data_IF_091853535912
#
_entry.id   IF_091853535912
#
_cell.length_a   1.000
_cell.length_b   1.000
_cell.length_c   1.000
_cell.angle_alpha   90.00
_cell.angle_beta   90.00
_cell.angle_gamma   90.00
#
_symmetry.space_group_name_H-M   'P 1'
#
loop_
_entity.id
_entity.type
_entity.pdbx_description
1 polymer ?
#
# COMPACT_ATOMS: atom_id res chain seq x y z
N UNK A 1 45.48 -14.56 -40.48
CA UNK A 1 45.78 -12.96 -39.89
C UNK A 1 44.53 -12.88 -39.34
N UNK A 2 45.53 -12.37 -38.07
CA UNK A 2 44.14 -11.96 -36.79
C UNK A 2 43.66 -10.70 -36.85
N UNK A 3 42.48 -10.69 -36.10
CA UNK A 3 41.41 -9.82 -35.51
C UNK A 3 40.40 -9.72 -34.69
N UNK A 4 41.75 -10.22 -34.12
CA UNK A 4 40.44 -10.66 -32.55
C UNK A 4 40.17 -9.04 -32.04
N UNK A 5 38.52 -8.69 -32.58
CA UNK A 5 37.85 -7.82 -31.65
C UNK A 5 37.46 -7.98 -30.73
N UNK A 6 37.88 -7.33 -29.54
CA UNK A 6 37.43 -7.86 -27.90
C UNK A 6 36.21 -7.27 -28.39
N UNK A 7 35.47 -8.51 -28.39
CA UNK A 7 33.51 -8.35 -27.90
C UNK A 7 33.50 -7.80 -26.30
N UNK A 8 33.37 -6.57 -26.17
CA UNK A 8 33.00 -6.13 -24.52
C UNK A 8 31.70 -6.78 -24.16
N UNK A 9 32.02 -7.62 -23.03
CA UNK A 9 31.32 -8.30 -22.73
C UNK A 9 30.23 -7.95 -21.90
N UNK A 10 29.33 -6.96 -22.40
CA UNK A 10 28.83 -6.71 -21.45
C UNK A 10 27.78 -7.28 -20.96
N UNK A 11 27.13 -6.83 -19.50
CA UNK A 11 25.91 -7.42 -19.14
C UNK A 11 24.75 -8.02 -19.86
N UNK A 12 24.56 -7.16 -21.38
CA UNK A 12 23.10 -7.71 -21.45
C UNK A 12 23.91 -7.48 -23.00
N UNK A 13 22.72 -8.86 -23.38
CA UNK A 13 23.08 -9.12 -25.82
C UNK A 13 22.46 -8.02 -25.90
N UNK A 14 22.75 -7.70 -27.68
CA UNK A 14 22.00 -6.74 -28.09
C UNK A 14 20.42 -6.35 -28.29
N UNK A 15 20.09 -7.76 -28.21
CA UNK A 15 18.60 -7.91 -27.80
C UNK A 15 18.61 -7.25 -26.53
N UNK A 16 19.00 -6.44 -25.40
CA UNK A 16 18.48 -6.69 -24.56
C UNK A 16 18.09 -7.92 -23.01
N UNK A 17 18.61 -9.00 -23.36
CA UNK A 17 19.20 -10.17 -22.67
C UNK A 17 19.96 -10.06 -21.93
N UNK A 18 19.41 -10.68 -20.59
CA UNK A 18 20.89 -10.88 -19.72
C UNK A 18 21.63 -12.00 -20.54
N UNK A 19 23.03 -11.96 -20.18
CA UNK A 19 23.86 -12.72 -20.49
C UNK A 19 24.00 -14.04 -19.35
N UNK A 20 24.20 -14.64 -20.10
CA UNK A 20 24.90 -16.19 -19.35
C UNK A 20 24.75 -16.01 -18.02
N UNK A 21 26.31 -15.68 -17.59
CA UNK A 21 27.06 -15.25 -16.85
C UNK A 21 26.31 -14.28 -15.42
N UNK A 22 25.21 -13.11 -15.65
CA UNK A 22 24.88 -12.17 -15.21
C UNK A 22 23.66 -13.27 -14.09
N UNK A 23 22.75 -14.09 -15.51
CA UNK A 23 21.79 -15.04 -14.78
C UNK A 23 22.07 -15.68 -13.55
N UNK A 24 23.38 -16.22 -13.77
CA UNK A 24 24.11 -17.11 -12.58
C UNK A 24 24.67 -16.27 -11.63
N UNK A 25 25.00 -15.14 -11.36
CA UNK A 25 24.90 -14.15 -10.79
C UNK A 25 24.08 -13.87 -9.60
N UNK A 26 22.73 -13.66 -10.33
CA UNK A 26 21.44 -13.35 -9.88
C UNK A 26 20.88 -14.69 -9.36
N UNK A 27 20.77 -15.70 -9.43
CA UNK A 27 20.35 -17.09 -8.97
C UNK A 27 20.15 -16.83 -7.36
N UNK A 28 21.32 -16.69 -6.53
CA UNK A 28 21.07 -16.47 -5.33
C UNK A 28 20.20 -15.34 -4.40
N UNK A 29 20.05 -14.19 -4.97
CA UNK A 29 19.28 -12.85 -4.91
C UNK A 29 18.20 -13.09 -5.08
N UNK A 30 17.71 -14.07 -6.32
CA UNK A 30 16.12 -13.81 -6.84
C UNK A 30 15.38 -14.39 -5.54
N UNK A 31 15.63 -15.26 -5.18
CA UNK A 31 14.83 -16.25 -3.87
C UNK A 31 14.74 -14.87 -2.66
N UNK A 32 15.42 -15.04 -2.22
CA UNK A 32 15.82 -14.13 -1.18
C UNK A 32 15.24 -12.24 -1.54
N UNK A 33 15.45 -12.07 -2.59
CA UNK A 33 14.96 -10.64 -3.07
C UNK A 33 13.02 -11.29 -3.16
N UNK A 34 12.96 -11.92 -3.81
CA UNK A 34 11.12 -12.46 -3.68
C UNK A 34 11.03 -12.67 -2.38
N UNK A 35 11.26 -13.41 -1.44
CA UNK A 35 10.98 -13.59 -0.05
C UNK A 35 10.52 -12.08 1.01
N UNK A 36 11.69 -11.46 0.63
CA UNK A 36 11.20 -9.53 1.44
C UNK A 36 10.29 -8.78 0.68
N UNK A 37 10.26 -9.00 -0.89
CA UNK A 37 9.28 -8.60 -1.67
C UNK A 37 7.86 -8.94 -1.21
N UNK A 38 7.94 -10.15 -0.91
CA UNK A 38 6.42 -10.97 -0.35
C UNK A 38 6.03 -10.36 0.96
N UNK A 39 7.31 -10.33 1.64
CA UNK A 39 6.99 -10.19 3.30
C UNK A 39 6.27 -8.15 3.14
N UNK A 40 6.97 -7.66 2.49
CA UNK A 40 6.50 -6.14 2.75
C UNK A 40 5.32 -6.10 1.63
N UNK A 41 5.04 -7.00 0.77
CA UNK A 41 3.84 -6.44 -0.07
C UNK A 41 2.87 -7.08 1.23
N UNK A 42 2.74 -8.11 1.90
CA UNK A 42 2.13 -8.66 3.15
C UNK A 42 1.80 -7.68 3.68
N UNK A 43 2.85 -7.32 4.67
CA UNK A 43 3.05 -6.52 5.71
C UNK A 43 1.97 -5.03 5.17
N UNK A 44 2.25 -4.40 4.22
CA UNK A 44 1.38 -2.99 3.80
C UNK A 44 0.25 -3.49 3.19
N UNK A 45 0.06 -4.96 2.54
CA UNK A 45 -1.54 -5.04 2.10
C UNK A 45 -2.32 -5.67 3.44
N UNK A 46 -1.01 -6.46 4.55
CA UNK A 46 -2.05 -6.75 5.63
C UNK A 46 -3.00 -5.69 6.53
N UNK A 47 -2.06 -4.10 6.18
CA UNK A 47 -2.25 -2.82 7.08
C UNK A 47 -3.56 -2.43 6.49
N UNK A 48 -2.97 -2.02 5.54
CA UNK A 48 -4.39 -1.79 4.32
C UNK A 48 -5.65 -2.49 4.56
N UNK A 49 -5.59 -3.43 4.29
CA UNK A 49 -7.14 -4.38 4.16
C UNK A 49 -7.40 -4.47 5.90
N UNK A 50 -6.44 -4.29 7.04
CA UNK A 50 -7.02 -4.11 8.46
C UNK A 50 -7.67 -2.98 8.68
N UNK A 51 -7.05 -1.75 8.21
CA UNK A 51 -7.81 -0.60 8.49
C UNK A 51 -9.00 -0.60 7.26
N UNK A 52 -9.22 -1.03 6.62
CA UNK A 52 -10.49 -1.14 6.01
C UNK A 52 -11.65 -1.50 6.22
N UNK A 53 -11.20 -3.00 7.13
CA UNK A 53 -12.25 -3.61 8.05
C UNK A 53 -12.23 -2.59 9.52
N UNK A 54 -11.23 -1.92 9.59
CA UNK A 54 -11.78 -1.58 11.27
C UNK A 54 -12.36 0.04 11.36
N UNK A 55 -11.96 0.56 10.12
CA UNK A 55 -12.34 2.23 10.22
C UNK A 55 -13.94 2.04 9.79
N UNK A 56 -15.26 0.92 9.38
CA UNK A 56 -16.39 0.77 9.37
C UNK A 56 -16.58 0.71 10.35
N UNK A 57 -16.62 -0.09 11.34
CA UNK A 57 -17.15 -0.45 12.62
C UNK A 57 -17.11 0.74 13.79
N UNK A 58 -18.49 1.46 13.53
CA UNK A 58 -18.43 3.02 14.42
C UNK A 58 -19.86 1.86 14.98
N UNK A 59 -19.94 1.47 16.01
CA UNK A 59 -21.23 1.25 17.36
C UNK A 59 -22.08 2.74 18.21
N UNK A 60 -22.55 3.23 17.51
CA UNK A 60 -23.27 4.04 17.78
C UNK A 60 -24.51 4.29 18.76
N UNK A 61 -23.77 2.83 19.36
CA UNK A 61 -25.13 2.79 20.65
C UNK A 61 -24.74 3.76 21.98
N UNK A 62 -23.64 4.81 21.68
CA UNK A 62 -23.62 5.96 22.88
C UNK A 62 -24.49 7.15 22.71
N UNK A 63 -24.97 7.16 20.92
CA UNK A 63 -25.81 8.33 20.00
C UNK A 63 -27.17 8.21 20.80
N UNK A 64 -27.42 8.29 22.11
CA UNK A 64 -29.24 8.58 22.31
C UNK A 64 -29.45 9.45 21.37
N UNK A 65 -30.36 8.97 20.15
CA UNK A 65 -31.15 9.60 19.49
C UNK A 65 -32.31 10.40 20.07
N UNK A 66 -32.54 11.53 20.06
CA UNK A 66 -33.80 11.76 21.03
C UNK A 66 -35.08 11.66 20.26
N UNK A 67 -36.60 11.12 20.45
CA UNK A 67 -37.40 10.59 19.54
C UNK A 67 -38.03 11.94 19.08
N UNK A 68 -37.53 13.41 19.60
CA UNK A 68 -38.00 14.48 18.87
C UNK A 68 -36.91 15.42 18.69
N UNK A 69 -37.32 15.79 17.57
CA UNK A 69 -36.15 16.36 16.74
C UNK A 69 -36.66 18.08 17.97
N UNK A 70 -35.49 18.27 18.38
CA UNK A 70 -35.00 19.48 19.45
C UNK A 70 -35.29 20.78 18.68
N UNK A 71 -36.27 21.70 18.26
CA UNK A 71 -36.75 22.70 17.68
C UNK A 71 -35.79 23.46 18.72
N UNK A 72 -34.23 24.03 18.00
CA UNK A 72 -33.48 24.87 18.58
C UNK A 72 -33.67 26.19 18.25
N UNK A 73 -34.96 26.57 17.76
CA UNK A 73 -35.18 28.07 17.11
C UNK A 73 -36.53 28.30 18.53
N UNK A 74 -37.03 27.33 19.53
CA UNK A 74 -37.65 28.22 20.45
C UNK A 74 -37.47 28.64 21.96
N UNK A 75 -35.77 28.36 22.71
CA UNK A 75 -35.74 28.38 23.22
C UNK A 75 -35.40 30.36 23.41
N UNK A 76 -34.83 30.67 22.04
CA UNK A 76 -34.32 32.12 22.06
C UNK A 76 -35.40 33.30 21.94
N UNK A 77 -36.59 32.61 21.73
CA UNK A 77 -37.64 33.59 21.96
C UNK A 77 -38.73 33.81 23.10
N UNK A 78 -38.27 32.85 24.29
CA UNK A 78 -38.80 33.09 25.60
C UNK A 78 -37.68 33.49 26.35
N UNK A 79 -36.79 34.09 26.30
CA UNK A 79 -35.90 34.42 27.38
C UNK A 79 -35.96 36.44 26.87
N UNK A 80 -37.05 37.08 26.73
CA UNK A 80 -37.13 38.11 26.75
C UNK A 80 -38.34 38.49 26.97
N UNK A 81 -38.78 38.24 28.41
CA UNK A 81 -40.10 38.56 29.15
C UNK A 81 -40.06 37.59 30.92
N UNK A 82 -39.05 38.93 31.23
CA UNK A 82 -39.64 39.02 33.10
C UNK A 82 -38.18 39.99 33.34
#
# INVERSE_FOLDING_TARGET
MAGSGYSHKSYYDRHMRQSPSLIRARRPYLVKNALIGVGLFALTGGIYAMTLRKIGQDDFEDVKVPDVPVKKGQEAAQQGTR
#
